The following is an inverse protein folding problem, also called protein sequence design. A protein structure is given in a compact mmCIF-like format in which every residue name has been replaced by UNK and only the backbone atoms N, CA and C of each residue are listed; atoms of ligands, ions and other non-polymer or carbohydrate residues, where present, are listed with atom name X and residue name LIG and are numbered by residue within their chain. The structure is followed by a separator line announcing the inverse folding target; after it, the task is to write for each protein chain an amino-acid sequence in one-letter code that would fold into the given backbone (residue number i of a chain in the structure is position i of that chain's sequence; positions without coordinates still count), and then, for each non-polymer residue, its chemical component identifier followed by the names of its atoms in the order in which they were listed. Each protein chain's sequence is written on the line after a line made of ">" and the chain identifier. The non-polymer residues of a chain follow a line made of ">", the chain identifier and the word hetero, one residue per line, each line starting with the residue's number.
data_IF_750518368653
#
_entry.id   IF_750518368653
#
_cell.length_a   1.000
_cell.length_b   1.000
_cell.length_c   1.000
_cell.angle_alpha   90.00
_cell.angle_beta   90.00
_cell.angle_gamma   90.00
#
_symmetry.space_group_name_H-M   'P 1'
#
loop_
_entity.id
_entity.type
_entity.pdbx_description
1 polymer ?
#
# COMPACT_ATOMS: atom_id res chain seq x y z
N UNK A 1 10.54 -2.24 28.92
CA UNK A 1 9.27 -2.14 29.65
C UNK A 1 9.23 -1.45 30.97
N UNK A 2 9.55 0.14 31.14
CA UNK A 2 9.51 0.80 32.03
C UNK A 2 8.70 2.28 32.03
N UNK A 3 8.30 2.88 30.82
CA UNK A 3 7.87 4.34 30.43
C UNK A 3 6.25 3.71 30.11
N UNK A 4 5.29 3.46 31.11
CA UNK A 4 3.94 3.38 30.63
C UNK A 4 3.53 3.30 31.62
N UNK A 5 3.82 2.96 33.12
CA UNK A 5 2.56 2.85 34.21
C UNK A 5 2.44 4.16 35.20
N UNK A 6 3.28 5.37 34.42
CA UNK A 6 3.01 6.67 35.54
C UNK A 6 2.02 7.60 34.86
N UNK A 7 1.49 7.35 34.00
CA UNK A 7 0.40 8.20 32.62
C UNK A 7 -1.05 7.79 33.34
N UNK A 8 -1.37 6.61 34.11
CA UNK A 8 -2.51 6.42 34.08
C UNK A 8 -3.52 6.40 35.79
N UNK A 9 -2.67 6.54 36.38
CA UNK A 9 -3.00 6.84 37.95
C UNK A 9 -3.68 7.94 38.29
N UNK A 10 -2.78 9.27 37.65
CA UNK A 10 -3.42 10.77 37.33
C UNK A 10 -4.36 11.49 36.98
N UNK A 11 -5.04 10.17 36.25
CA UNK A 11 -6.03 10.60 35.31
C UNK A 11 -7.63 10.55 36.14
N UNK A 12 -7.72 9.13 36.82
CA UNK A 12 -8.29 8.61 37.27
C UNK A 12 -9.53 9.45 38.34
N UNK A 13 -8.22 10.59 39.15
CA UNK A 13 -8.64 11.18 40.33
C UNK A 13 -9.67 12.58 39.71
N UNK A 14 -8.68 13.28 39.18
CA UNK A 14 -9.59 14.40 37.83
C UNK A 14 -11.01 14.28 37.36
N UNK A 15 -11.22 13.01 36.65
CA UNK A 15 -12.57 12.59 36.22
C UNK A 15 -13.60 12.13 37.15
N UNK A 16 -13.57 11.98 38.30
CA UNK A 16 -14.39 11.37 39.57
C UNK A 16 -15.05 12.74 40.12
N UNK A 17 -14.12 14.11 40.34
CA UNK A 17 -14.60 15.29 40.83
C UNK A 17 -15.12 16.18 40.14
N UNK A 18 -14.99 16.07 38.48
CA UNK A 18 -16.28 16.64 37.51
C UNK A 18 -17.48 16.12 37.43
N UNK A 19 -17.44 14.70 37.38
CA UNK A 19 -19.18 14.05 37.47
C UNK A 19 -20.02 14.46 38.66
N UNK A 20 -19.30 14.45 39.99
CA UNK A 20 -19.73 14.71 41.35
C UNK A 20 -20.42 16.33 41.11
N UNK A 21 -19.92 16.94 40.26
CA UNK A 21 -20.54 18.57 40.53
C UNK A 21 -21.38 18.42 39.37
N UNK A 22 -21.36 17.69 38.47
CA UNK A 22 -22.32 17.85 36.80
C UNK A 22 -23.73 17.12 37.67
N UNK A 23 -23.57 16.33 37.94
CA UNK A 23 -24.97 15.45 38.70
C UNK A 23 -25.86 16.53 39.69
N UNK A 24 -25.17 17.05 40.86
CA UNK A 24 -25.94 17.88 41.79
C UNK A 24 -26.27 19.31 40.90
N UNK A 25 -25.63 19.53 39.89
CA UNK A 25 -26.35 20.80 38.72
C UNK A 25 -27.59 20.48 38.07
N UNK A 26 -27.23 19.25 37.87
CA UNK A 26 -28.58 18.85 36.66
C UNK A 26 -30.24 18.85 37.70
N UNK A 27 -29.77 18.66 38.97
CA UNK A 27 -30.93 18.04 40.00
C UNK A 27 -31.53 19.42 40.30
N UNK A 28 -30.32 20.00 40.66
CA UNK A 28 -31.18 21.49 41.48
C UNK A 28 -32.09 22.30 39.62
N UNK A 29 -31.35 22.40 38.57
CA UNK A 29 -32.12 22.87 37.50
C UNK A 29 -33.24 22.22 37.13
N UNK A 30 -33.69 21.21 37.50
CA UNK A 30 -34.80 20.41 37.40
C UNK A 30 -35.78 21.07 38.31
N UNK A 31 -35.31 21.74 39.20
CA UNK A 31 -36.45 21.74 40.53
C UNK A 31 -36.96 23.55 40.47
N UNK A 32 -36.49 23.98 39.40
CA UNK A 32 -36.24 25.74 39.41
C UNK A 32 -36.60 26.41 40.59
N UNK A 33 -35.34 26.05 41.05
CA UNK A 33 -34.79 27.11 42.53
C UNK A 33 -33.57 27.17 42.57
N UNK A 34 -33.53 28.60 41.70
CA UNK A 34 -31.82 29.22 42.04
C UNK A 34 -32.26 30.95 42.05
N UNK A 35 -31.68 31.30 42.83
CA UNK A 35 -31.96 33.24 42.71
C UNK A 35 -30.95 33.33 41.28
N UNK A 36 -31.80 34.84 41.01
CA UNK A 36 -31.63 35.76 40.02
C UNK A 36 -30.20 36.00 40.70
N UNK A 37 -28.81 36.26 40.79
CA UNK A 37 -27.44 36.95 40.68
C UNK A 37 -26.59 36.51 40.83
N UNK A 38 -25.46 35.89 40.09
CA UNK A 38 -24.60 35.59 40.25
C UNK A 38 -23.84 35.55 39.16
N UNK A 39 -23.10 36.26 38.04
CA UNK A 39 -22.88 36.08 37.07
C UNK A 39 -21.09 35.23 37.13
N UNK A 40 -21.09 34.48 37.33
CA UNK A 40 -19.37 33.79 36.84
C UNK A 40 -19.77 33.39 35.45
N UNK A 41 -18.96 34.34 35.12
CA UNK A 41 -18.33 34.54 33.42
C UNK A 41 -17.53 33.29 33.38
N UNK A 42 -17.90 32.02 32.72
CA UNK A 42 -16.78 30.73 32.97
C UNK A 42 -16.73 31.50 30.64
N UNK A 43 -15.74 31.79 30.68
CA UNK A 43 -14.99 32.56 29.58
C UNK A 43 -14.88 30.64 28.62
N UNK A 44 -15.67 30.54 27.79
CA UNK A 44 -15.33 29.40 26.89
C UNK A 44 -13.65 29.28 26.15
N UNK A 45 -12.45 28.66 26.49
CA UNK A 45 -11.46 29.07 26.40
C UNK A 45 -11.15 28.84 25.07
N UNK A 46 -11.04 28.98 23.80
CA UNK A 46 -10.98 28.59 22.63
C UNK A 46 -10.18 27.61 22.60
N UNK A 47 -10.42 26.30 22.46
CA UNK A 47 -9.94 24.94 22.01
C UNK A 47 -8.83 25.54 20.65
N UNK A 48 -7.50 25.33 21.13
CA UNK A 48 -6.53 26.09 20.07
C UNK A 48 -6.20 24.01 18.94
N UNK A 49 -6.48 24.43 18.09
CA UNK A 49 -6.49 23.37 17.42
C UNK A 49 -5.22 22.90 17.03
N UNK A 50 -4.58 21.90 17.38
CA UNK A 50 -2.86 21.13 17.72
C UNK A 50 -2.42 21.68 16.13
N UNK A 51 -1.47 22.11 16.08
CA UNK A 51 -0.79 22.16 14.07
C UNK A 51 -0.27 20.63 14.28
N UNK A 52 -1.30 20.07 12.40
CA UNK A 52 -1.01 18.71 12.10
C UNK A 52 0.38 18.70 12.45
N UNK A 53 1.17 17.42 12.39
CA UNK A 53 2.77 16.90 12.40
C UNK A 53 2.86 16.23 11.27
N UNK A 54 3.65 16.99 10.60
CA UNK A 54 4.07 16.56 9.16
C UNK A 54 5.34 15.84 9.09
N UNK A 55 5.21 14.63 8.86
CA UNK A 55 6.74 13.42 8.69
C UNK A 55 6.98 13.55 7.00
N UNK A 56 8.44 12.89 6.59
CA UNK A 56 9.23 12.83 5.74
C UNK A 56 9.71 11.43 5.82
N UNK A 57 9.38 10.79 4.42
CA UNK A 57 9.82 9.15 4.54
C UNK A 57 10.57 9.34 3.02
N UNK A 58 12.19 9.18 2.51
CA UNK A 58 12.43 8.65 1.07
C UNK A 58 12.55 7.32 0.74
N UNK A 59 13.00 7.31 -0.67
CA UNK A 59 13.64 6.15 -0.71
C UNK A 59 13.42 5.89 -2.38
N UNK A 60 14.38 5.15 -2.75
CA UNK A 60 14.25 4.67 -4.02
C UNK A 60 12.74 4.28 -4.53
N UNK A 61 12.23 3.23 -3.84
CA UNK A 61 10.62 2.69 -4.08
C UNK A 61 11.12 1.76 -5.32
N UNK A 62 12.09 1.76 -5.85
CA UNK A 62 12.41 0.54 -7.19
C UNK A 62 11.63 -0.71 -6.66
N UNK A 63 10.93 -1.56 -7.43
CA UNK A 63 10.30 -2.72 -7.69
C UNK A 63 9.02 -2.58 -6.57
N UNK A 64 8.32 -1.93 -6.10
CA UNK A 64 7.20 -1.48 -4.85
C UNK A 64 6.44 -2.66 -4.72
N UNK A 65 6.53 -2.91 -3.62
CA UNK A 65 6.19 -3.99 -3.13
C UNK A 65 5.19 -3.79 -1.03
N UNK A 66 4.55 -4.63 -0.81
CA UNK A 66 4.11 -4.54 0.06
C UNK A 66 4.76 -3.56 1.73
N UNK A 67 6.15 -4.17 1.31
CA UNK A 67 6.93 -3.99 2.64
C UNK A 67 7.37 -2.79 2.48
N UNK A 68 7.11 -1.79 1.17
CA UNK A 68 7.29 -0.50 0.94
C UNK A 68 5.88 0.15 1.59
N UNK A 69 5.01 -0.84 1.11
CA UNK A 69 3.61 0.17 1.75
C UNK A 69 3.26 0.17 3.22
N UNK A 70 3.49 -0.96 3.77
CA UNK A 70 3.80 -1.19 5.36
C UNK A 70 4.75 -0.18 6.03
N UNK A 71 5.99 0.07 5.25
CA UNK A 71 7.16 1.28 5.73
C UNK A 71 6.18 2.51 5.70
N UNK A 72 5.55 3.24 4.74
CA UNK A 72 4.99 4.03 4.43
C UNK A 72 3.89 4.35 5.36
N UNK A 73 2.81 3.28 5.30
CA UNK A 73 1.53 2.77 6.69
C UNK A 73 2.18 3.39 8.49
N UNK A 74 3.70 2.97 8.46
CA UNK A 74 4.34 2.87 9.88
C UNK A 74 4.97 4.39 10.03
N UNK A 75 5.43 5.17 8.84
CA UNK A 75 5.84 6.38 9.02
C UNK A 75 4.25 7.30 9.58
N UNK A 76 3.41 7.19 8.27
CA UNK A 76 2.15 7.92 8.20
C UNK A 76 1.46 7.83 9.83
N UNK A 77 1.64 6.80 10.50
CA UNK A 77 1.24 6.66 11.84
C UNK A 77 1.92 7.15 13.05
N UNK A 78 3.13 7.69 12.76
CA UNK A 78 4.05 8.65 13.51
C UNK A 78 3.67 10.74 13.27
N UNK A 79 2.51 10.43 12.51
CA UNK A 79 2.29 11.86 12.05
C UNK A 79 0.99 11.95 11.94
N UNK A 80 0.31 13.47 11.21
CA UNK A 80 -0.62 13.86 10.65
C UNK A 80 -1.13 13.53 9.32
N UNK A 81 0.83 13.75 8.74
CA UNK A 81 0.77 14.01 7.44
C UNK A 81 1.98 13.48 6.93
N UNK A 82 2.22 12.57 5.66
CA UNK A 82 3.29 12.06 5.42
C UNK A 82 3.53 12.38 3.84
N UNK A 83 5.05 13.39 3.52
CA UNK A 83 5.02 13.76 2.81
C UNK A 83 6.02 12.61 1.73
N UNK A 84 6.55 12.02 0.76
CA UNK A 84 7.67 11.74 0.14
C UNK A 84 8.44 11.58 -0.54
N UNK A 85 9.36 11.56 -0.42
CA UNK A 85 10.72 11.90 -1.64
C UNK A 85 10.70 10.38 -1.79
N UNK A 86 11.00 10.94 -3.67
CA UNK A 86 11.29 9.88 -4.68
C UNK A 86 12.32 10.26 -4.95
N UNK A 87 13.81 9.38 -4.62
CA UNK A 87 15.15 9.84 -5.53
C UNK A 87 15.22 9.48 -6.84
N UNK A 88 16.09 10.08 -7.60
CA UNK A 88 16.46 10.32 -8.65
C UNK A 88 17.00 9.17 -9.14
N UNK A 89 17.31 8.88 -10.65
CA UNK A 89 17.21 7.57 -11.14
C UNK A 89 18.99 7.89 -11.06
N UNK A 90 19.40 9.06 -11.69
CA UNK A 90 21.06 9.56 -11.20
C UNK A 90 21.51 9.39 -9.74
N UNK A 91 20.56 10.09 -8.87
CA UNK A 91 21.41 9.65 -7.07
C UNK A 91 21.46 7.95 -6.87
N UNK A 92 19.97 7.32 -7.52
CA UNK A 92 20.40 5.93 -7.46
C UNK A 92 21.59 5.05 -7.96
N UNK A 93 21.62 5.41 -9.06
CA UNK A 93 23.19 5.15 -10.17
C UNK A 93 24.05 5.78 -8.97
N UNK A 94 24.56 6.68 -8.76
CA UNK A 94 25.64 7.14 -7.91
C UNK A 94 26.05 6.21 -6.99
N UNK A 95 24.88 5.70 -6.01
CA UNK A 95 25.08 5.31 -4.66
C UNK A 95 24.83 3.88 -4.78
N UNK A 96 24.01 3.09 -5.33
CA UNK A 96 24.10 1.89 -5.36
C UNK A 96 23.63 1.18 -6.30
N UNK A 97 23.29 1.68 -8.31
CA UNK A 97 23.34 0.99 -9.38
C UNK A 97 22.01 1.53 -9.57
N UNK A 98 21.77 1.12 -11.00
CA UNK A 98 20.44 1.50 -11.78
C UNK A 98 19.38 1.04 -11.51
N UNK A 99 18.25 1.92 -10.88
CA UNK A 99 16.90 1.11 -10.57
C UNK A 99 16.33 0.35 -12.19
N UNK A 100 16.12 -0.39 -11.86
CA UNK A 100 14.58 -1.62 -12.93
C UNK A 100 13.43 -0.23 -13.51
N UNK A 101 12.94 0.26 -11.86
CA UNK A 101 11.38 0.85 -12.84
C UNK A 101 12.54 2.51 -12.51
N UNK A 102 11.82 3.51 -14.13
CA UNK A 102 11.80 5.00 -14.11
C UNK A 102 11.43 5.80 -12.80
N UNK A 103 12.01 6.78 -12.59
CA UNK A 103 11.37 7.62 -11.78
C UNK A 103 9.64 8.14 -12.02
N UNK A 104 9.65 8.06 -12.93
CA UNK A 104 8.12 8.42 -13.36
C UNK A 104 7.29 7.48 -12.82
N UNK A 105 7.80 6.01 -13.10
CA UNK A 105 6.60 4.93 -12.52
C UNK A 105 6.98 5.06 -11.27
N UNK A 106 7.93 5.14 -10.32
CA UNK A 106 8.31 5.21 -8.90
C UNK A 106 7.39 5.74 -8.37
N UNK A 107 7.12 7.35 -9.38
CA UNK A 107 6.48 8.21 -8.50
C UNK A 107 4.87 7.71 -8.71
N UNK A 108 4.56 7.48 -9.60
CA UNK A 108 2.63 6.97 -9.88
C UNK A 108 2.86 5.68 -8.96
N UNK A 109 3.82 5.02 -8.27
CA UNK A 109 3.81 3.81 -7.18
C UNK A 109 3.45 4.40 -5.91
N UNK A 110 4.21 5.28 -5.73
CA UNK A 110 4.21 6.38 -4.43
C UNK A 110 3.04 6.69 -4.18
N UNK A 111 2.47 7.88 -4.94
CA UNK A 111 1.02 8.56 -5.15
C UNK A 111 0.03 7.63 -4.95
N UNK A 112 -0.12 6.67 -5.53
CA UNK A 112 -0.75 5.68 -5.71
C UNK A 112 -1.71 4.75 -4.11
N UNK A 113 -0.24 5.32 -2.74
CA UNK A 113 -0.25 4.71 -1.44
C UNK A 113 -1.10 5.42 -1.02
N UNK A 114 -2.18 4.91 -0.21
CA UNK A 114 -3.25 5.42 0.36
C UNK A 114 -2.72 6.07 1.62
N UNK A 115 -1.48 6.10 2.12
CA UNK A 115 -0.79 6.77 3.73
C UNK A 115 -0.05 7.95 3.11
N UNK A 116 0.13 8.31 1.98
CA UNK A 116 1.20 9.29 1.43
C UNK A 116 0.32 10.31 0.76
N UNK A 117 0.48 11.46 0.91
CA UNK A 117 -0.54 12.85 1.34
C UNK A 117 0.52 13.66 0.45
N UNK A 118 1.84 13.63 -0.12
CA UNK A 118 2.60 14.62 -0.68
C UNK A 118 3.54 13.67 -1.33
N UNK A 119 4.13 14.13 -2.69
CA UNK A 119 5.34 13.15 -3.32
C UNK A 119 6.22 14.49 -3.43
N UNK A 120 7.73 14.32 -3.18
CA UNK A 120 8.45 15.28 -3.69
C UNK A 120 9.47 14.05 -4.59
N UNK A 121 9.92 15.03 -6.03
CA UNK A 121 10.43 14.21 -6.78
C UNK A 121 11.88 14.57 -6.97
N UNK A 122 12.94 14.08 -7.43
CA UNK A 122 14.28 14.57 -7.41
C UNK A 122 14.77 14.41 -5.78
N UNK A 123 14.48 13.38 -4.81
CA UNK A 123 14.76 13.68 -3.51
C UNK A 123 16.55 13.35 -3.35
N UNK A 124 17.33 13.74 -3.09
CA UNK A 124 18.67 13.49 -2.65
C UNK A 124 18.70 11.81 -2.10
N UNK A 125 19.78 11.18 -2.77
CA UNK A 125 19.96 9.72 -1.93
C UNK A 125 19.91 9.87 -0.54
N UNK A 126 21.03 11.31 0.13
CA UNK A 126 21.80 11.76 1.52
C UNK A 126 20.45 12.78 1.92
N UNK A 127 20.77 13.12 3.54
CA UNK A 127 19.51 14.03 3.43
C UNK A 127 20.81 14.95 3.71
N UNK A 128 21.18 16.54 2.83
CA UNK A 128 22.05 17.28 2.57
C UNK A 128 21.84 18.52 4.06
N UNK A 129 22.41 19.39 4.33
CA UNK A 129 22.26 20.59 5.00
C UNK A 129 21.32 21.36 4.38
N UNK A 130 21.55 21.52 3.06
CA UNK A 130 20.53 22.64 1.68
C UNK A 130 18.96 21.36 1.93
N UNK A 131 18.65 20.54 1.69
CA UNK A 131 17.92 19.64 1.46
C UNK A 131 16.81 19.50 3.15
N UNK A 132 17.50 19.76 4.11
CA UNK A 132 17.07 19.70 5.36
C UNK A 132 16.78 20.37 5.66
N UNK A 133 17.39 22.08 5.34
CA UNK A 133 16.71 23.47 5.71
C UNK A 133 15.59 23.36 4.63
N UNK A 134 15.04 22.84 3.53
CA UNK A 134 14.21 22.84 2.34
C UNK A 134 12.68 22.09 3.02
N UNK A 135 13.12 20.70 3.84
CA UNK A 135 12.24 20.11 4.67
C UNK A 135 11.51 20.48 5.69
N UNK A 136 12.66 21.39 6.30
CA UNK A 136 11.95 21.87 7.61
C UNK A 136 11.25 22.94 7.51
N UNK A 137 11.81 24.41 6.59
CA UNK A 137 11.34 25.53 6.46
C UNK A 137 10.02 25.53 5.78
N UNK A 138 10.64 24.83 4.01
CA UNK A 138 9.51 24.77 3.14
C UNK A 138 8.44 24.10 3.11
N UNK A 139 8.82 22.68 3.32
CA UNK A 139 8.04 21.92 3.84
C UNK A 139 7.20 21.80 4.52
N UNK A 140 8.07 22.45 6.38
CA UNK A 140 7.29 22.04 7.47
C UNK A 140 7.29 20.32 7.81
N UNK A 141 8.40 20.15 7.96
CA UNK A 141 8.38 18.83 7.83
C UNK A 141 9.03 18.69 9.96
N UNK A 142 7.97 17.72 10.81
CA UNK A 142 8.46 17.67 12.04
C UNK A 142 9.52 16.73 12.34
N UNK A 143 9.31 16.09 11.75
CA UNK A 143 10.88 13.91 11.45
C UNK A 143 10.71 13.41 10.42
N UNK A 144 12.15 13.57 10.02
CA UNK A 144 12.56 12.19 9.23
C UNK A 144 11.96 10.94 9.73
N UNK A 145 11.70 9.62 8.61
CA UNK A 145 11.31 8.57 9.24
C UNK A 145 12.18 7.73 7.74
N UNK A 146 12.82 6.76 8.81
CA UNK A 146 13.02 5.64 7.66
C UNK A 146 13.44 4.30 9.03
N UNK A 147 13.56 3.16 7.65
CA UNK A 147 13.46 1.72 8.56
C UNK A 147 14.94 1.98 9.31
N UNK A 148 14.93 0.78 10.15
CA UNK A 148 15.45 0.31 10.85
C UNK A 148 17.36 -0.60 10.48
N UNK A 149 17.41 -0.57 9.02
CA UNK A 149 18.28 -0.91 8.20
C UNK A 149 19.21 0.08 7.88
N UNK A 150 20.57 -0.05 8.57
CA UNK A 150 21.99 1.40 8.01
C UNK A 150 21.77 1.53 6.61
N UNK A 151 21.48 2.73 6.50
CA UNK A 151 21.94 3.33 5.23
C UNK A 151 23.32 4.09 4.95
N UNK A 152 24.45 3.33 4.49
CA UNK A 152 25.51 3.74 4.53
C UNK A 152 25.81 4.23 3.28
N UNK A 153 26.26 5.15 2.98
CA UNK A 153 26.97 5.81 1.87
C UNK A 153 28.38 5.22 1.19
N UNK A 154 28.29 5.28 -0.24
CA UNK A 154 30.00 5.12 -0.62
C UNK A 154 31.20 5.16 0.01
N UNK A 155 31.20 5.97 1.38
CA UNK A 155 32.26 6.83 1.68
C UNK A 155 32.25 6.19 3.17
N UNK A 156 31.42 5.42 3.67
CA UNK A 156 30.97 4.92 5.21
C UNK A 156 30.25 5.55 6.20
N UNK A 157 29.64 7.08 5.62
CA UNK A 157 28.84 7.78 6.28
C UNK A 157 27.47 7.33 6.63
N UNK A 158 26.60 7.84 7.20
CA UNK A 158 25.43 7.72 7.68
C UNK A 158 24.73 8.50 6.61
N UNK A 159 23.73 8.23 6.13
CA UNK A 159 22.60 9.08 4.57
C UNK A 159 21.72 10.03 5.72
N UNK A 160 21.59 9.73 6.87
CA UNK A 160 20.56 10.66 8.00
C UNK A 160 21.32 10.99 9.33
N UNK A 161 22.79 10.98 8.92
CA UNK A 161 23.31 11.87 10.17
C UNK A 161 22.94 13.04 11.02
N UNK A 162 22.78 13.73 9.71
CA UNK A 162 22.45 14.88 10.14
C UNK A 162 20.84 15.10 10.80
N UNK A 163 20.01 15.03 10.29
CA UNK A 163 18.48 14.18 11.10
C UNK A 163 18.58 13.93 12.11
N UNK A 164 19.77 12.62 12.61
CA UNK A 164 20.02 12.19 13.68
C UNK A 164 20.40 13.44 14.64
N UNK A 165 21.74 13.93 14.03
CA UNK A 165 22.34 15.10 15.56
C UNK A 165 21.00 16.08 15.67
N UNK A 166 20.39 16.11 14.79
CA UNK A 166 19.28 17.13 14.84
C UNK A 166 18.14 17.02 15.95
N UNK A 167 18.25 15.38 16.33
CA UNK A 167 16.91 14.79 17.29
C UNK A 167 15.94 14.82 16.35
N UNK A 168 15.87 14.46 15.40
CA UNK A 168 14.13 14.97 14.07
C UNK A 168 14.44 13.56 13.26
N UNK A 169 15.16 12.89 13.65
CA UNK A 169 14.81 11.16 12.94
C UNK A 169 14.38 10.30 14.00
N UNK A 170 13.38 9.61 13.41
CA UNK A 170 12.75 8.47 13.64
C UNK A 170 12.80 7.02 13.35
N UNK A 171 12.64 6.32 13.60
CA UNK A 171 12.65 4.85 12.59
C UNK A 171 11.65 3.84 13.31
N UNK A 172 11.15 3.15 11.88
CA UNK A 172 10.35 2.07 12.15
C UNK A 172 10.88 0.82 11.53
N UNK A 173 10.10 -0.53 11.79
CA UNK A 173 10.67 -1.91 11.43
C UNK A 173 10.34 -2.14 10.13
N UNK A 174 11.35 -2.94 9.97
CA UNK A 174 11.41 -3.36 8.66
C UNK A 174 10.32 -4.22 8.60
N UNK A 175 9.71 -4.71 7.55
CA UNK A 175 8.38 -5.57 7.23
C UNK A 175 9.03 -6.81 6.53
N UNK A 176 9.18 -8.16 7.40
CA UNK A 176 9.04 -9.45 7.33
C UNK A 176 8.40 -10.18 6.47
N UNK A 177 9.43 -11.48 5.63
CA UNK A 177 9.05 -11.85 4.22
C UNK A 177 8.97 -11.06 3.15
N UNK A 178 9.21 -9.71 2.70
CA UNK A 178 9.89 -9.57 1.61
C UNK A 178 10.88 -8.82 1.87
N UNK A 179 11.52 -8.67 0.12
CA UNK A 179 12.66 -7.55 -0.37
C UNK A 179 12.54 -7.52 -1.86
N UNK A 180 13.10 -6.61 -2.39
CA UNK A 180 13.54 -6.20 -3.85
C UNK A 180 14.57 -7.60 -4.02
N UNK A 181 15.61 -7.72 -3.38
CA UNK A 181 16.23 -8.88 -3.96
C UNK A 181 15.04 -9.96 -3.59
N UNK A 182 14.82 -10.47 -2.51
CA UNK A 182 13.71 -11.80 -2.22
C UNK A 182 12.96 -11.99 -3.63
N UNK A 183 11.93 -10.72 -4.39
CA UNK A 183 11.66 -10.87 -5.58
C UNK A 183 12.44 -10.90 -6.65
N UNK A 184 13.51 -10.48 -6.88
CA UNK A 184 14.45 -10.59 -8.29
C UNK A 184 14.75 -12.31 -7.96
N UNK A 185 15.07 -12.73 -6.78
CA UNK A 185 15.61 -13.80 -6.82
C UNK A 185 14.11 -14.84 -7.39
N UNK A 186 13.10 -14.75 -6.90
CA UNK A 186 12.15 -15.35 -7.63
C UNK A 186 11.85 -15.33 -8.45
N UNK A 187 11.56 -14.36 -9.16
CA UNK A 187 11.91 -13.78 -11.28
C UNK A 187 13.44 -14.56 -11.60
N UNK A 188 14.17 -14.85 -10.83
CA UNK A 188 15.06 -15.90 -11.58
C UNK A 188 14.98 -17.00 -11.49
N UNK A 189 14.13 -17.89 -10.34
CA UNK A 189 13.88 -19.28 -10.21
C UNK A 189 12.98 -19.65 -10.75
N UNK A 190 11.97 -18.17 -11.51
CA UNK A 190 10.99 -18.64 -12.51
C UNK A 190 11.60 -18.83 -13.75
N UNK A 191 12.55 -18.01 -14.55
CA UNK A 191 12.95 -18.44 -15.48
C UNK A 191 14.08 -19.33 -15.95
N UNK A 192 14.98 -19.99 -14.72
CA UNK A 192 15.84 -21.25 -14.58
C UNK A 192 14.87 -22.10 -14.74
N UNK A 193 13.51 -22.15 -14.53
CA UNK A 193 12.25 -23.79 -14.85
C UNK A 193 11.91 -23.80 -15.91
N UNK A 194 11.79 -22.85 -16.97
CA UNK A 194 11.60 -22.75 -18.19
C UNK A 194 12.62 -23.31 -19.22
N UNK A 195 14.02 -23.36 -18.30
CA UNK A 195 14.90 -23.92 -19.42
C UNK A 195 15.62 -24.78 -19.01
N UNK A 196 14.96 -25.84 -17.53
CA UNK A 196 15.74 -26.91 -17.13
C UNK A 196 14.72 -28.22 -16.84
N UNK A 197 14.34 -29.30 -17.17
CA UNK A 197 13.65 -30.27 -16.27
C UNK A 197 14.66 -31.14 -15.08
N UNK A 198 15.52 -30.31 -14.61
CA UNK A 198 16.26 -31.08 -13.22
C UNK A 198 16.83 -30.33 -12.34
N UNK A 199 16.40 -30.42 -10.93
CA UNK A 199 16.49 -30.31 -9.66
C UNK A 199 17.68 -29.12 -9.53
N UNK A 200 17.64 -28.14 -8.25
CA UNK A 200 18.99 -28.52 -7.30
C UNK A 200 18.11 -27.39 -6.12
N UNK A 201 18.59 -27.79 -4.85
CA UNK A 201 17.70 -27.01 -4.12
C UNK A 201 19.20 -25.61 -3.66
N UNK A 202 19.84 -25.43 -4.27
CA UNK A 202 21.03 -24.67 -3.94
C UNK A 202 20.93 -23.00 -3.85
N UNK A 203 20.10 -22.73 -4.29
CA UNK A 203 19.66 -21.06 -4.66
C UNK A 203 19.15 -20.53 -3.71
N UNK A 204 17.82 -21.20 -3.40
CA UNK A 204 17.27 -21.06 -1.72
C UNK A 204 17.94 -20.73 -0.66
N UNK A 205 19.15 -21.02 -0.77
CA UNK A 205 19.93 -20.74 0.41
C UNK A 205 20.59 -19.28 0.21
N UNK A 206 21.72 -19.28 -0.81
CA UNK A 206 21.62 -18.03 -1.25
C UNK A 206 21.13 -16.97 -0.59
N UNK A 207 19.98 -16.46 -1.36
CA UNK A 207 19.51 -15.39 -1.09
C UNK A 207 18.41 -15.54 0.24
N UNK A 208 18.72 -16.51 1.42
CA UNK A 208 17.99 -16.50 2.27
C UNK A 208 19.23 -15.94 3.71
N UNK A 209 19.84 -15.05 3.02
CA UNK A 209 20.64 -14.39 4.24
C UNK A 209 19.82 -14.39 5.31
N UNK A 210 20.15 -15.29 6.65
CA UNK A 210 19.61 -14.87 8.07
C UNK A 210 18.73 -15.99 8.82
N UNK A 211 18.36 -17.05 7.86
CA UNK A 211 17.41 -18.27 9.21
C UNK A 211 17.79 -19.31 8.79
N UNK A 212 18.61 -20.56 9.88
CA UNK A 212 18.74 -21.67 8.90
C UNK A 212 17.08 -22.51 9.07
N UNK A 213 16.82 -22.79 8.25
CA UNK A 213 15.55 -23.81 8.30
C UNK A 213 15.89 -25.14 8.44
N UNK A 214 14.77 -25.74 9.26
CA UNK A 214 15.01 -27.20 9.17
C UNK A 214 14.57 -27.66 7.66
N UNK A 215 15.47 -29.17 7.64
CA UNK A 215 14.88 -30.08 6.24
C UNK A 215 13.73 -30.22 6.73
N UNK A 216 12.68 -30.77 5.65
CA UNK A 216 11.51 -31.01 5.61
C UNK A 216 11.41 -32.62 5.10
N UNK A 217 11.51 -33.40 5.10
CA UNK A 217 11.79 -34.57 4.19
C UNK A 217 10.32 -34.74 3.44
N UNK A 218 10.59 -34.57 1.64
CA UNK A 218 9.50 -34.30 0.87
C UNK A 218 8.54 -36.11 0.70
N UNK A 219 7.51 -35.71 1.31
CA UNK A 219 6.90 -36.77 0.84
C UNK A 219 5.34 -36.47 0.73
N UNK A 220 4.82 -36.17 -0.37
CA UNK A 220 3.71 -35.77 -0.90
C UNK A 220 4.30 -35.30 -2.36
N UNK A 221 3.52 -35.86 -3.57
CA UNK A 221 3.44 -35.40 -4.80
C UNK A 221 2.32 -34.41 -4.96
N UNK A 222 2.71 -33.76 -6.26
CA UNK A 222 0.99 -32.51 -6.70
C UNK A 222 1.07 -31.41 -6.35
N UNK A 223 1.59 -30.61 -6.45
CA UNK A 223 1.45 -29.07 -6.88
C UNK A 223 2.74 -28.11 -6.92
N UNK A 224 3.20 -27.85 -7.92
CA UNK A 224 4.15 -26.71 -8.28
C UNK A 224 3.13 -25.39 -8.38
N UNK A 225 3.44 -24.52 -7.43
CA UNK A 225 3.15 -23.47 -7.12
C UNK A 225 3.68 -22.35 -5.96
N UNK A 226 4.48 -21.36 -6.60
CA UNK A 226 4.83 -20.34 -5.34
C UNK A 226 5.21 -21.15 -3.65
N UNK A 227 6.63 -22.16 -4.06
CA UNK A 227 6.90 -22.46 -2.84
C UNK A 227 8.11 -21.69 -1.85
N UNK A 228 8.51 -20.07 -2.31
CA UNK A 228 9.37 -19.42 -2.08
C UNK A 228 9.12 -18.20 -0.85
N UNK A 229 7.68 -17.86 -0.95
CA UNK A 229 7.55 -17.11 0.08
C UNK A 229 7.64 -17.22 1.66
N UNK A 230 7.98 -16.48 2.39
CA UNK A 230 8.02 -16.97 3.70
C UNK A 230 7.35 -15.73 4.68
N UNK A 231 6.15 -15.50 3.40
CA UNK A 231 5.20 -14.51 3.90
C UNK A 231 4.23 -14.81 5.43
N UNK A 232 4.12 -14.40 6.61
CA UNK A 232 3.13 -14.80 7.18
C UNK A 232 2.06 -14.21 7.25
N UNK A 233 0.50 -14.38 6.84
CA UNK A 233 -0.05 -13.85 7.01
C UNK A 233 -0.80 -13.74 8.22
N UNK A 234 -1.75 -12.41 8.98
CA UNK A 234 -2.66 -12.49 10.08
C UNK A 234 -3.79 -11.83 9.54
N UNK A 235 -4.50 -12.18 10.60
CA UNK A 235 -5.71 -10.59 10.25
C UNK A 235 -5.29 -9.49 10.92
N UNK A 236 -4.14 -9.13 11.88
CA UNK A 236 -3.94 -7.98 11.91
C UNK A 236 -3.25 -7.45 11.20
N UNK A 237 -2.58 -7.94 10.38
CA UNK A 237 -1.74 -7.10 8.99
C UNK A 237 -2.88 -6.88 7.76
N UNK A 238 -3.31 -7.79 7.59
CA UNK A 238 -5.06 -7.73 6.83
C UNK A 238 -5.68 -6.32 7.21
N UNK A 239 -6.19 -6.31 8.18
CA UNK A 239 -6.93 -4.99 9.37
C UNK A 239 -6.41 -3.58 9.29
N UNK A 240 -5.29 -3.85 9.17
CA UNK A 240 -3.83 -2.67 9.27
C UNK A 240 -3.96 -2.13 7.71
N UNK A 241 -4.20 -2.70 6.57
CA UNK A 241 -4.08 -2.53 5.24
C UNK A 241 -5.72 -2.35 4.89
N UNK A 242 -6.62 -2.96 5.56
CA UNK A 242 -7.91 -2.79 4.91
C UNK A 242 -8.30 -1.44 4.94
N UNK A 243 -9.66 -0.97 3.85
CA UNK A 243 -10.45 0.24 4.69
C UNK A 243 -11.58 0.02 5.53
N UNK A 244 -11.58 0.49 6.64
CA UNK A 244 -12.75 -0.32 7.76
C UNK A 244 -14.34 0.05 7.30
N UNK A 245 -14.67 0.80 6.00
CA UNK A 245 -15.86 1.08 5.61
C UNK A 245 -16.04 0.50 4.23
N UNK A 246 -17.15 -0.18 4.41
CA UNK A 246 -17.83 -0.47 3.28
C UNK A 246 -18.86 0.21 2.41
N UNK A 247 -19.38 -0.26 1.44
CA UNK A 247 -20.43 0.98 0.65
C UNK A 247 -21.37 1.13 1.67
N UNK A 248 -21.73 2.55 0.75
CA UNK A 248 -22.92 3.60 1.28
C UNK A 248 -23.81 3.08 0.62
N UNK A 249 -25.81 3.07 1.27
CA UNK A 249 -26.96 2.61 0.95
C UNK A 249 -26.60 2.92 -0.52
N UNK A 250 -26.82 2.37 -2.01
CA UNK A 250 -27.00 3.13 -3.20
C UNK A 250 -25.66 2.98 -3.50
N UNK A 251 -24.72 2.85 -3.55
CA UNK A 251 -23.41 3.23 -3.97
C UNK A 251 -23.38 2.26 -5.04
N UNK A 252 -23.05 2.91 -6.25
CA UNK A 252 -21.91 2.05 -7.47
C UNK A 252 -20.89 1.52 -6.95
N UNK A 253 -21.20 -0.06 -6.66
CA UNK A 253 -20.00 -1.01 -6.50
C UNK A 253 -19.51 -1.25 -7.97
N UNK A 254 -18.34 -1.01 -8.57
CA UNK A 254 -17.64 -1.28 -9.27
C UNK A 254 -16.68 -2.58 -9.19
N UNK A 255 -16.59 -3.84 -9.82
CA UNK A 255 -15.95 -4.99 -9.51
C UNK A 255 -14.72 -4.46 -10.82
N UNK A 256 -13.30 -5.03 -10.47
CA UNK A 256 -12.53 -5.62 -11.33
C UNK A 256 -11.70 -6.88 -10.70
N UNK A 257 -11.29 -7.48 -11.40
CA UNK A 257 -10.68 -9.13 -10.95
C UNK A 257 -9.15 -9.31 -12.02
N UNK A 258 -8.99 -10.02 -11.22
CA UNK A 258 -7.00 -10.50 -12.17
C UNK A 258 -6.49 -11.10 -11.14
N UNK A 259 -4.94 -10.95 -11.36
CA UNK A 259 -3.87 -11.74 -10.98
C UNK A 259 -3.52 -10.68 -10.02
N UNK A 260 -3.25 -9.38 -10.66
CA UNK A 260 -2.52 -8.59 -9.68
C UNK A 260 -1.07 -8.77 -9.10
N UNK A 261 -0.18 -9.79 -9.81
CA UNK A 261 1.30 -10.34 -9.43
C UNK A 261 2.00 -9.04 -10.02
N UNK A 262 2.65 -8.90 -9.26
CA UNK A 262 4.18 -7.89 -8.48
C UNK A 262 3.16 -6.18 -8.93
N UNK A 263 2.45 -6.06 -8.30
CA UNK A 263 1.25 -4.97 -8.15
C UNK A 263 2.07 -3.40 -8.65
N UNK A 264 1.92 -2.90 -10.02
CA UNK A 264 2.76 -2.06 -10.49
C UNK A 264 2.13 -0.65 -11.23
N UNK A 265 2.61 0.29 -11.75
CA UNK A 265 1.70 1.42 -12.52
C UNK A 265 0.67 1.44 -13.53
N UNK A 266 0.85 -0.09 -14.22
CA UNK A 266 -0.27 -0.53 -15.05
C UNK A 266 -1.36 -0.85 -14.05
N UNK A 267 -1.47 -1.70 -13.03
CA UNK A 267 -2.49 -1.73 -11.91
C UNK A 267 -3.19 -0.72 -11.35
N UNK A 268 -2.11 0.18 -11.16
CA UNK A 268 -2.69 1.63 -10.40
C UNK A 268 -3.26 2.37 -11.45
N UNK A 269 -2.78 2.71 -12.86
CA UNK A 269 -3.33 2.99 -14.20
C UNK A 269 -4.98 2.63 -13.89
N UNK A 270 -4.83 1.56 -14.18
CA UNK A 270 -6.61 1.06 -14.67
C UNK A 270 -7.54 0.81 -13.21
N UNK A 271 -7.36 0.65 -11.94
CA UNK A 271 -7.78 0.78 -10.66
C UNK A 271 -8.42 2.24 -10.47
N UNK A 272 -7.16 3.36 -10.85
CA UNK A 272 -7.64 4.80 -11.25
C UNK A 272 -8.92 4.75 -11.63
N UNK A 273 -8.44 4.51 -13.43
CA UNK A 273 -10.07 4.28 -13.86
C UNK A 273 -11.23 3.95 -13.76
N UNK A 274 -11.30 2.57 -12.80
CA UNK A 274 -11.91 1.89 -12.38
C UNK A 274 -12.55 2.68 -11.42
N UNK A 275 -12.02 3.23 -10.38
CA UNK A 275 -12.29 4.20 -9.38
C UNK A 275 -13.37 5.10 -10.08
N UNK A 276 -13.18 5.92 -11.39
CA UNK A 276 -13.79 7.02 -11.35
C UNK A 276 -15.14 6.79 -11.84
N UNK A 277 -15.32 5.80 -11.91
CA UNK A 277 -16.81 4.75 -12.62
C UNK A 277 -17.70 4.80 -11.70
N UNK A 278 -17.50 4.79 -10.41
CA UNK A 278 -18.51 4.49 -9.52
C UNK A 278 -17.87 4.80 -7.39
N UNK A 279 -18.85 4.62 -6.72
CA UNK A 279 -18.63 4.74 -5.45
C UNK A 279 -18.17 4.21 -4.83
N UNK A 280 -17.40 3.09 -5.00
CA UNK A 280 -16.65 1.75 -4.07
C UNK A 280 -16.33 0.67 -5.24
N UNK A 281 -14.74 0.81 -4.98
CA UNK A 281 -13.74 -0.06 -5.85
C UNK A 281 -13.42 -2.10 -5.23
N UNK A 282 -14.67 -2.56 -5.60
CA UNK A 282 -13.52 -3.55 -4.97
C UNK A 282 -13.20 -5.09 -6.15
N UNK A 283 -11.99 -5.14 -5.64
CA UNK A 283 -11.17 -6.08 -6.57
C UNK A 283 -10.98 -7.40 -6.04
N UNK A 284 -11.30 -8.28 -7.04
CA UNK A 284 -11.21 -9.53 -6.80
C UNK A 284 -9.64 -10.28 -7.56
N UNK A 285 -9.11 -10.82 -6.33
CA UNK A 285 -7.55 -11.36 -6.22
C UNK A 285 -8.07 -12.62 -7.06
N UNK A 286 -7.06 -13.60 -7.88
CA UNK A 286 -7.53 -14.82 -8.04
C UNK A 286 -6.58 -15.64 -7.04
N UNK A 287 -6.68 -16.79 -6.25
CA UNK A 287 -5.89 -17.39 -5.86
C UNK A 287 -4.57 -18.37 -7.08
N UNK A 288 -3.34 -18.77 -6.06
CA UNK A 288 -2.25 -18.96 -6.66
C UNK A 288 -2.42 -20.36 -7.59
N UNK A 289 -3.41 -20.90 -7.45
CA UNK A 289 -3.40 -21.87 -8.19
C UNK A 289 -4.57 -21.65 -9.53
N UNK A 290 -5.50 -20.81 -9.91
CA UNK A 290 -5.89 -20.19 -10.56
C UNK A 290 -4.70 -19.74 -11.72
N UNK A 291 -4.16 -18.48 -11.10
CA UNK A 291 -3.10 -17.93 -11.71
C UNK A 291 -2.32 -18.81 -12.27
N UNK A 292 -1.69 -19.86 -11.84
CA UNK A 292 -0.81 -20.87 -12.46
C UNK A 292 -1.14 -21.83 -13.44
N UNK A 293 -2.27 -22.27 -13.35
CA UNK A 293 -3.33 -22.63 -14.42
C UNK A 293 -3.50 -21.68 -15.49
N UNK A 294 -3.72 -20.68 -15.43
CA UNK A 294 -3.76 -19.73 -16.61
C UNK A 294 -2.48 -19.24 -17.44
N UNK A 295 -1.56 -18.72 -16.10
CA UNK A 295 -0.42 -17.82 -16.76
C UNK A 295 0.64 -18.98 -16.79
N UNK A 296 0.41 -20.21 -16.82
CA UNK A 296 1.58 -21.33 -16.27
C UNK A 296 2.22 -21.48 -14.93
N UNK A 297 2.70 -22.33 -14.63
CA UNK A 297 3.38 -23.23 -13.60
C UNK A 297 4.39 -22.06 -12.26
N UNK A 298 4.89 -21.14 -13.09
CA UNK A 298 5.97 -20.03 -12.55
C UNK A 298 5.22 -19.48 -11.97
N UNK A 299 3.88 -18.62 -12.14
CA UNK A 299 2.79 -17.73 -11.60
C UNK A 299 2.10 -17.88 -10.60
N UNK A 300 1.94 -17.06 -9.64
CA UNK A 300 2.60 -15.84 -9.74
C UNK A 300 3.54 -15.86 -9.00
N UNK A 301 4.39 -14.43 -9.12
CA UNK A 301 5.69 -14.48 -8.19
C UNK A 301 5.14 -14.15 -6.91
N UNK A 302 4.25 -12.78 -6.63
CA UNK A 302 3.85 -12.68 -5.11
C UNK A 302 2.64 -14.03 -5.03
N UNK A 303 2.07 -14.51 -3.38
CA UNK A 303 1.33 -15.03 -3.13
C UNK A 303 0.00 -14.46 -3.39
N UNK A 304 -1.07 -15.00 -3.30
CA UNK A 304 -2.42 -14.53 -2.49
C UNK A 304 -2.19 -13.56 -1.40
N UNK A 305 -1.91 -13.57 -0.23
CA UNK A 305 -2.04 -12.81 0.75
C UNK A 305 -0.44 -11.21 0.39
N UNK A 306 0.07 -11.66 -0.54
CA UNK A 306 1.31 -10.45 -0.95
C UNK A 306 0.74 -9.58 -1.36
N UNK A 307 -0.31 -10.58 -2.89
CA UNK A 307 -0.89 -9.16 -4.00
C UNK A 307 -1.96 -8.77 -3.34
N UNK A 308 -2.76 -9.75 -2.23
CA UNK A 308 -3.92 -9.04 -1.30
C UNK A 308 -3.32 -7.58 -0.90
N UNK A 309 -2.70 -7.43 -0.03
CA UNK A 309 -1.76 -6.58 0.77
C UNK A 309 -1.34 -5.31 0.15
N UNK A 310 -0.60 -5.63 -1.40
CA UNK A 310 -0.01 -4.71 -2.49
C UNK A 310 -1.49 -4.00 -2.91
N UNK A 311 -2.50 -4.48 -3.49
CA UNK A 311 -3.74 -4.11 -3.91
C UNK A 311 -4.21 -3.56 -2.56
N UNK A 312 -4.40 -3.80 -1.71
CA UNK A 312 -5.59 -2.63 -0.14
C UNK A 312 -5.01 -1.83 0.15
N UNK A 313 -3.17 -1.50 -0.17
CA UNK A 313 -2.27 -0.50 -0.21
C UNK A 313 -2.41 0.52 -1.08
N UNK A 314 -3.60 0.29 -2.00
CA UNK A 314 -3.64 1.47 -3.42
C UNK A 314 -4.50 2.31 -2.81
N UNK A 315 -4.90 3.28 -3.08
CA UNK A 315 -5.56 4.40 -2.55
C UNK A 315 -6.99 4.51 -3.24
N UNK A 316 -6.92 3.69 -4.37
CA UNK A 316 -8.18 3.66 -5.72
C UNK A 316 -9.03 2.56 -4.90
N UNK A 317 -8.35 1.67 -3.59
CA UNK A 317 -8.89 0.30 -3.96
C UNK A 317 -10.17 0.84 -2.54
N UNK A 318 -11.22 0.04 -2.16
CA UNK A 318 -12.23 -0.31 -0.89
C UNK A 318 -11.92 -1.18 -0.34
N UNK A 319 -12.08 -2.39 -0.78
CA UNK A 319 -12.31 -3.61 -0.72
C UNK A 319 -11.79 -4.45 -1.57
N UNK A 320 -11.47 -5.95 -0.96
CA UNK A 320 -10.83 -6.94 -1.79
C UNK A 320 -11.60 -8.09 -1.64
N UNK A 321 -11.53 -8.98 -2.73
CA UNK A 321 -11.89 -10.52 -2.48
C UNK A 321 -10.58 -11.16 -2.65
N UNK A 322 -10.43 -11.92 -1.29
CA UNK A 322 -8.75 -12.61 -1.50
C UNK A 322 -9.30 -14.14 -1.43
N UNK A 323 -9.10 -14.36 -3.18
CA UNK A 323 -9.49 -15.81 -3.50
C UNK A 323 -10.64 -15.73 -4.48
N UNK A 324 -10.89 -14.62 -4.99
CA UNK A 324 -11.76 -14.34 -5.99
C UNK A 324 -11.75 -16.00 -6.81
N UNK A 325 -13.10 -16.25 -8.09
CA UNK A 325 -12.75 -17.40 -8.41
C UNK A 325 -12.71 -16.77 -10.33
N UNK A 326 -12.41 -17.31 -10.93
CA UNK A 326 -11.99 -17.36 -12.30
C UNK A 326 -13.04 -16.47 -13.11
N UNK A 327 -14.10 -17.17 -13.17
CA UNK A 327 -15.33 -16.15 -13.01
C UNK A 327 -16.45 -15.81 -12.21
N UNK A 328 -17.13 -14.64 -13.20
CA UNK A 328 -17.85 -13.85 -12.61
C UNK A 328 -19.22 -14.28 -12.21
N UNK A 329 -19.48 -15.06 -11.99
CA UNK A 329 -20.56 -15.68 -11.61
C UNK A 329 -22.21 -14.73 -11.23
N UNK A 330 -23.17 -14.87 -11.59
CA UNK A 330 -24.62 -14.17 -11.11
C UNK A 330 -24.33 -13.95 -9.42
N UNK A 331 -24.29 -15.00 -8.90
CA UNK A 331 -23.59 -14.88 -7.33
C UNK A 331 -22.88 -14.37 -6.89
N UNK A 332 -21.68 -13.70 -7.53
CA UNK A 332 -20.90 -13.18 -7.33
C UNK A 332 -21.39 -11.93 -7.32
N UNK A 333 -22.23 -11.49 -8.77
CA UNK A 333 -22.42 -10.21 -8.98
C UNK A 333 -23.73 -9.89 -7.79
N UNK A 334 -24.45 -10.34 -7.38
CA UNK A 334 -25.84 -10.48 -6.38
C UNK A 334 -25.31 -9.93 -4.97
N UNK A 335 -24.26 -11.08 -4.90
CA UNK A 335 -24.12 -11.15 -3.02
C UNK A 335 -22.93 -9.77 -3.33
N UNK A 336 -22.61 -8.85 -3.91
CA UNK A 336 -21.29 -7.79 -3.78
C UNK A 336 -22.43 -6.69 -3.98
N UNK A 337 -23.77 -6.72 -4.79
CA UNK A 337 -24.05 -5.82 -5.08
C UNK A 337 -24.13 -4.91 -6.50
N UNK A 338 -23.02 -5.68 -7.49
CA UNK A 338 -22.14 -5.10 -8.42
C UNK A 338 -22.97 -4.27 -9.58
N UNK A 339 -22.52 -3.31 -9.66
CA UNK A 339 -23.32 -2.45 -10.51
C UNK A 339 -22.39 -2.52 -11.85
N UNK A 340 -20.84 -2.50 -11.97
CA UNK A 340 -20.52 -2.60 -13.21
C UNK A 340 -19.30 -3.83 -12.74
N UNK A 341 -18.58 -4.26 -14.10
CA UNK A 341 -17.83 -5.12 -14.14
C UNK A 341 -17.08 -4.52 -14.78
N UNK A 342 -15.69 -4.15 -14.85
CA UNK A 342 -14.21 -3.72 -15.30
C UNK A 342 -13.53 -4.63 -15.85
N UNK A 343 -12.56 -4.34 -17.61
CA UNK A 343 -11.93 -5.08 -16.94
C UNK A 343 -10.70 -4.11 -18.22
N UNK A 344 -9.27 -5.02 -17.81
CA UNK A 344 -8.26 -4.01 -18.51
C UNK A 344 -7.83 -4.75 -19.84
N UNK A 345 -6.75 -3.95 -20.76
CA UNK A 345 -6.40 -4.41 -22.31
C UNK A 345 -4.96 -4.74 -21.70
N UNK A 346 -4.20 -4.52 -20.85
CA UNK A 346 -3.10 -4.15 -21.14
C UNK A 346 -1.81 -5.12 -20.68
N UNK A 347 -2.37 -6.12 -19.31
CA UNK A 347 -1.55 -6.97 -18.60
C UNK A 347 -1.82 -8.41 -18.50
N UNK A 348 -3.31 -8.55 -18.99
CA UNK A 348 -3.97 -9.54 -18.69
C UNK A 348 -3.78 -9.85 -20.54
N UNK A 349 -3.79 -11.23 -20.60
CA UNK A 349 -3.93 -11.67 -22.26
C UNK A 349 -5.64 -11.53 -22.71
N UNK A 350 -5.95 -11.00 -23.65
CA UNK A 350 -7.66 -10.96 -23.83
C UNK A 350 -7.58 -12.70 -24.67
N UNK A 351 -6.77 -13.71 -24.24
CA UNK A 351 -6.99 -15.10 -24.56
C UNK A 351 -8.38 -15.37 -24.17
N UNK A 352 -9.23 -14.93 -23.18
CA UNK A 352 -10.45 -15.33 -22.82
C UNK A 352 -11.49 -15.42 -23.45
N UNK A 353 -11.26 -14.07 -24.43
CA UNK A 353 -12.36 -13.96 -25.88
C UNK A 353 -12.33 -15.57 -26.85
N UNK A 354 -11.33 -16.32 -26.60
CA UNK A 354 -10.78 -17.09 -27.80
C UNK A 354 -11.12 -18.53 -26.81
N UNK A 355 -10.91 -18.85 -25.97
CA UNK A 355 -11.24 -19.70 -24.55
C UNK A 355 -12.84 -20.08 -24.87
N UNK A 356 -12.90 -21.68 -24.70
CA UNK A 356 -14.19 -22.12 -24.07
C UNK A 356 -15.11 -21.83 -22.86
N UNK A 357 -15.67 -20.92 -22.59
CA UNK A 357 -15.65 -20.23 -21.66
C UNK A 357 -15.39 -18.60 -21.03
N UNK A 358 -16.12 -18.04 -21.79
CA UNK A 358 -15.70 -16.27 -21.28
C UNK A 358 -15.75 -16.17 -19.88
N UNK A 359 -14.64 -16.05 -18.69
CA UNK A 359 -15.00 -15.61 -17.74
C UNK A 359 -16.03 -14.05 -17.36
N UNK A 360 -16.75 -13.55 -18.25
CA UNK A 360 -17.15 -12.33 -18.34
C UNK A 360 -18.68 -12.57 -18.53
N UNK A 361 -18.56 -13.83 -19.23
CA UNK A 361 -20.36 -14.24 -19.87
C UNK A 361 -21.44 -13.65 -19.24
N UNK A 362 -21.66 -13.80 -18.08
CA UNK A 362 -22.65 -13.48 -17.31
C UNK A 362 -22.39 -11.68 -17.02
N UNK A 363 -21.39 -11.23 -16.66
CA UNK A 363 -21.55 -9.54 -16.85
C UNK A 363 -21.82 -9.29 -18.19
N UNK A 364 -21.73 -9.53 -19.01
CA UNK A 364 -21.52 -9.19 -20.55
C UNK A 364 -23.52 -9.07 -20.74
N UNK A 365 -23.90 -10.69 -20.34
CA UNK A 365 -25.66 -11.03 -20.70
C UNK A 365 -26.56 -9.83 -19.59
N UNK A 366 -25.72 -9.45 -18.80
CA UNK A 366 -26.61 -8.45 -17.89
C UNK A 366 -26.30 -7.20 -18.39
N UNK A 367 -25.35 -6.69 -19.50
CA UNK A 367 -25.16 -5.48 -19.97
C UNK A 367 -24.17 -4.40 -19.31
N UNK A 368 -23.62 -5.03 -18.04
CA UNK A 368 -23.07 -4.50 -17.37
C UNK A 368 -21.10 -4.71 -17.47
N UNK A 369 -20.86 -5.07 -17.90
CA UNK A 369 -19.35 -5.35 -18.60
C UNK A 369 -18.93 -4.29 -19.28
N UNK A 370 -17.67 -3.54 -18.82
CA UNK A 370 -17.25 -2.54 -19.85
C UNK A 370 -15.33 -2.51 -19.89
N UNK A 371 -15.22 -3.07 -21.06
CA UNK A 371 -13.72 -2.65 -21.19
C UNK A 371 -12.97 -1.29 -21.23
N UNK A 372 -12.13 -1.28 -20.59
CA UNK A 372 -11.18 -0.55 -20.74
C UNK A 372 -9.84 -0.56 -21.27
N UNK A 373 -9.36 0.88 -22.38
CA UNK A 373 -8.13 0.92 -22.49
C UNK A 373 -8.25 1.40 -23.92
N UNK A 374 -9.30 1.19 -24.89
CA UNK A 374 -9.09 1.37 -26.14
C UNK A 374 -8.56 3.03 -26.69
N UNK A 375 -8.54 4.01 -25.42
CA UNK A 375 -7.75 5.84 -25.86
C UNK A 375 -6.55 5.35 -26.09
N UNK A 376 -5.25 4.24 -25.12
CA UNK A 376 -4.22 4.40 -24.28
C UNK A 376 -3.70 3.82 -25.88
N UNK A 377 -4.09 3.05 -26.69
CA UNK A 377 -3.63 2.51 -28.40
C UNK A 377 -3.47 3.26 -29.05
N UNK A 378 -4.09 4.36 -28.98
CA UNK A 378 -4.26 5.62 -30.17
C UNK A 378 -3.02 7.24 -29.39
N UNK A 379 -3.14 6.78 -28.33
CA UNK A 379 -2.04 8.02 -27.77
C UNK A 379 -0.78 7.17 -27.26
N UNK A 380 -0.37 5.84 -27.19
CA UNK A 380 0.79 5.48 -26.65
C UNK A 380 1.23 5.25 -28.42
N UNK A 381 1.11 4.97 -29.07
CA UNK A 381 1.64 4.85 -30.33
C UNK A 381 2.06 5.87 -31.03
N UNK A 382 1.34 7.19 -30.75
CA UNK A 382 1.50 8.51 -31.15
C UNK A 382 2.85 9.11 -30.03
N UNK A 383 3.13 8.07 -29.21
CA UNK A 383 3.73 9.17 -28.20
C UNK A 383 5.26 8.20 -28.61
N UNK A 384 5.40 6.97 -28.91
CA UNK A 384 6.60 6.40 -29.18
C UNK A 384 6.84 6.23 -30.63
N UNK A 385 6.00 7.04 -31.33
CA UNK A 385 6.19 7.89 -32.56
C UNK A 385 6.78 9.37 -32.72
N UNK A 386 6.35 10.24 -31.54
CA UNK A 386 7.02 11.53 -31.67
C UNK A 386 7.33 11.98 -29.97
N UNK A 387 7.59 11.46 -29.22
CA UNK A 387 7.93 11.88 -28.46
C UNK A 387 7.64 13.08 -27.87
N UNK A 388 6.82 13.62 -28.35
CA UNK A 388 6.17 14.99 -27.86
C UNK A 388 4.87 14.59 -26.92
N UNK A 389 4.58 15.15 -25.57
CA UNK A 389 3.41 14.68 -24.97
C UNK A 389 2.04 16.04 -25.43
N UNK A 390 0.78 15.52 -25.52
CA UNK A 390 -0.29 16.24 -25.72
C UNK A 390 -1.04 15.69 -24.33
N UNK A 391 -1.82 16.62 -23.43
CA UNK A 391 -2.38 16.60 -22.44
C UNK A 391 -3.84 16.51 -23.33
N UNK A 392 -4.23 15.62 -23.07
CA UNK A 392 -5.59 15.65 -23.24
C UNK A 392 -6.74 15.98 -21.99
N UNK A 393 -7.36 16.94 -22.05
CA UNK A 393 -9.00 17.56 -22.08
C UNK A 393 -9.59 15.59 -22.23
#
# INVERSE_FOLDING_TARGET
>A
MAWQKEKIVGSCFAVGAAFAVGASFLHLFLKGELPLGLGLGLGLVPFRKRKPVRVYMDGCFDMMHYGHCNALRQARALGDELVVGVVSDEEIIANKGPPVTPLRERMIMVKAVKWVDEVIPDAPYAITEEFMKRLFDEYRIDYIIHGDDPCVLPDGTDAYALAKKAGRYKQIKRTEGVSSTDIVGRMLLCVRERSNSQSHSSLQRQFSHGHNSPRFEDGASSAAGTRVSHFLPTSRRIVQFSNGKGPGPGARIIYIDGAFDLFHAGHVEILRRARELGDFLLVGIHNDQTVSGKRGAQHPIMNLHERSLSVLACRYVDEVIIGAPWEVSKDTITTFDIWKVVHGTVAESDDFQKEEGNPYAVPKSMGIFEKRNLKKEASEKKYYEQKSFVTGD
#
